data_IF_644497271492
#
_entry.id   IF_644497271492
#
_cell.length_a   1.000
_cell.length_b   1.000
_cell.length_c   1.000
_cell.angle_alpha   90.00
_cell.angle_beta   90.00
_cell.angle_gamma   90.00
#
_symmetry.space_group_name_H-M   'P 1'
#
loop_
_entity.id
_entity.type
_entity.pdbx_description
1 polymer ?
#
# COMPACT_ATOMS: atom_id res chain seq x y z
N UNK A 1 20.98 9.84 -22.74
CA UNK A 1 19.22 9.50 -22.43
C UNK A 1 19.79 9.18 -21.35
N UNK A 2 19.62 9.68 -19.95
CA UNK A 2 19.98 9.26 -18.32
C UNK A 2 18.96 8.55 -18.45
N UNK A 3 18.78 6.86 -17.80
CA UNK A 3 18.26 6.29 -17.22
C UNK A 3 18.24 6.84 -15.74
N UNK A 4 17.26 7.38 -15.37
CA UNK A 4 16.57 7.52 -13.93
C UNK A 4 16.01 6.26 -13.52
N UNK A 5 17.13 6.28 -12.89
CA UNK A 5 17.30 4.59 -11.90
C UNK A 5 16.33 5.12 -10.73
N UNK A 6 14.96 3.89 -10.76
CA UNK A 6 14.00 4.55 -10.08
C UNK A 6 15.01 4.23 -8.76
N UNK A 7 14.42 5.07 -7.76
CA UNK A 7 15.28 4.99 -6.57
C UNK A 7 14.60 3.57 -5.59
N UNK A 8 14.01 3.06 -5.87
CA UNK A 8 13.28 1.34 -5.29
C UNK A 8 14.34 0.22 -5.63
N UNK A 9 14.85 0.56 -6.65
CA UNK A 9 15.27 -0.66 -7.48
C UNK A 9 15.99 -1.78 -6.81
N UNK A 10 16.03 -3.15 -7.25
CA UNK A 10 16.65 -4.25 -6.06
C UNK A 10 17.85 -4.02 -5.56
N UNK A 11 18.84 -3.61 -6.56
CA UNK A 11 20.12 -3.17 -6.15
C UNK A 11 20.21 -2.33 -4.97
N UNK A 12 19.82 -1.31 -5.21
CA UNK A 12 19.80 -0.28 -3.88
C UNK A 12 19.17 -0.88 -2.74
N UNK A 13 18.20 -1.40 -2.72
CA UNK A 13 17.63 -2.06 -1.31
C UNK A 13 18.88 -3.28 -0.94
N UNK A 14 19.55 -4.36 -2.06
CA UNK A 14 20.44 -5.41 -1.54
C UNK A 14 21.69 -3.91 -0.55
N UNK A 15 22.10 -3.20 -1.27
CA UNK A 15 23.49 -2.64 -0.48
C UNK A 15 22.79 -1.94 0.62
N UNK A 16 21.35 -1.53 1.10
CA UNK A 16 21.17 -1.46 2.35
C UNK A 16 20.91 -2.29 3.38
N UNK A 17 20.80 -4.12 2.65
CA UNK A 17 20.79 -5.38 3.88
C UNK A 17 19.86 -5.61 3.45
N UNK A 18 19.00 -5.90 2.16
CA UNK A 18 18.24 -6.82 1.72
C UNK A 18 18.79 -7.47 1.48
N UNK A 19 18.08 -8.93 1.31
CA UNK A 19 18.02 -10.34 0.82
C UNK A 19 17.15 -10.23 -0.61
N UNK A 20 17.69 -10.78 -1.54
CA UNK A 20 17.09 -11.09 -2.99
C UNK A 20 16.44 -12.75 -2.45
N UNK A 21 14.94 -12.92 -2.16
CA UNK A 21 14.45 -14.10 -2.07
C UNK A 21 13.87 -14.71 -3.49
N UNK A 22 14.03 -14.20 -4.36
CA UNK A 22 13.63 -14.49 -5.70
C UNK A 22 13.80 -13.65 -6.52
N UNK A 23 14.86 -13.87 -7.95
CA UNK A 23 14.53 -13.10 -8.79
C UNK A 23 16.20 -11.81 -8.39
N UNK A 24 15.39 -10.75 -9.08
CA UNK A 24 16.80 -9.53 -9.08
C UNK A 24 17.65 -9.12 -10.13
N UNK A 25 17.33 -10.45 -11.05
CA UNK A 25 18.04 -9.87 -12.31
C UNK A 25 17.67 -8.52 -13.03
N UNK A 26 18.85 -7.85 -14.12
CA UNK A 26 17.71 -6.68 -14.65
C UNK A 26 18.66 -7.14 -15.87
N UNK A 27 18.13 -7.02 -17.24
CA UNK A 27 18.56 -6.83 -18.81
C UNK A 27 18.06 -6.04 -19.34
N UNK A 28 18.53 -5.34 -19.39
CA UNK A 28 18.37 -3.63 -19.70
C UNK A 28 17.08 -2.90 -19.67
N UNK A 29 15.81 -2.99 -20.08
CA UNK A 29 14.09 -2.75 -19.91
C UNK A 29 13.85 -3.93 -18.93
N UNK A 30 13.82 -5.39 -19.25
CA UNK A 30 13.48 -5.90 -18.61
C UNK A 30 13.78 -6.35 -16.86
N UNK A 31 12.84 -6.68 -16.03
CA UNK A 31 13.15 -6.65 -14.52
C UNK A 31 12.25 -7.70 -14.60
N UNK A 32 13.26 -9.15 -13.63
CA UNK A 32 12.67 -10.55 -12.93
C UNK A 32 11.93 -10.00 -12.30
N UNK A 33 10.74 -10.30 -11.78
CA UNK A 33 9.68 -10.53 -10.76
C UNK A 33 10.86 -11.38 -9.23
N UNK A 34 10.58 -10.28 -8.64
CA UNK A 34 11.39 -9.84 -7.21
C UNK A 34 11.03 -9.88 -6.17
N UNK A 35 11.34 -10.61 -5.17
CA UNK A 35 10.84 -11.00 -3.53
C UNK A 35 12.19 -10.45 -3.00
N UNK A 36 11.94 -9.29 -2.33
CA UNK A 36 13.23 -8.74 -1.03
C UNK A 36 12.54 -9.15 0.33
N UNK A 37 13.64 -10.03 0.99
CA UNK A 37 13.37 -10.21 2.20
C UNK A 37 14.39 -9.24 3.44
N UNK A 38 13.68 -9.47 4.81
CA UNK A 38 14.98 -8.43 5.64
C UNK A 38 14.77 -6.93 5.61
N UNK A 39 13.84 -6.53 4.81
CA UNK A 39 13.66 -5.07 4.38
C UNK A 39 13.33 -4.41 5.42
N UNK A 40 13.56 -3.42 5.83
CA UNK A 40 12.92 -2.58 7.72
C UNK A 40 12.50 -1.23 6.95
N UNK A 41 12.02 -1.00 7.82
CA UNK A 41 11.63 0.75 7.95
C UNK A 41 12.36 1.56 7.66
N UNK A 42 13.49 1.41 7.42
CA UNK A 42 14.67 2.76 7.19
C UNK A 42 14.93 2.14 5.73
N UNK A 43 14.98 1.35 5.00
CA UNK A 43 15.23 1.48 3.39
C UNK A 43 13.93 1.87 2.44
N UNK A 44 14.66 2.04 1.37
CA UNK A 44 14.31 2.64 0.47
C UNK A 44 12.91 1.85 0.01
N UNK A 45 13.42 0.43 -0.40
CA UNK A 45 12.03 -0.80 -0.32
C UNK A 45 10.74 -0.55 -0.26
N UNK A 46 10.89 0.05 1.62
CA UNK A 46 9.81 0.11 2.10
C UNK A 46 9.29 1.79 1.84
N UNK A 47 10.03 2.96 2.22
CA UNK A 47 9.87 4.00 2.30
C UNK A 47 9.10 4.56 0.80
N UNK A 48 9.08 3.93 -0.08
CA UNK A 48 8.59 4.39 -1.75
C UNK A 48 8.45 3.36 -2.58
N UNK A 49 7.78 3.80 -3.54
CA UNK A 49 6.66 2.84 -4.28
C UNK A 49 7.38 2.53 -5.49
N UNK A 50 7.97 1.28 -5.75
CA UNK A 50 8.40 0.39 -6.76
C UNK A 50 7.61 0.33 -8.01
N UNK A 51 7.72 0.84 -9.22
CA UNK A 51 7.05 1.08 -10.34
C UNK A 51 7.24 -0.03 -11.02
N UNK A 52 7.34 -1.34 -10.54
CA UNK A 52 8.02 -2.55 -10.92
C UNK A 52 7.37 -4.14 -10.57
N UNK A 53 8.01 -5.19 -10.96
CA UNK A 53 7.52 -6.35 -10.35
C UNK A 53 8.65 -6.85 -8.80
N UNK A 54 8.31 -5.77 -7.82
CA UNK A 54 9.21 -6.24 -6.45
C UNK A 54 8.04 -5.88 -5.77
N UNK A 55 8.16 -7.00 -4.72
CA UNK A 55 7.71 -7.25 -3.32
C UNK A 55 8.70 -7.41 -2.34
N UNK A 56 8.55 -6.09 -1.25
CA UNK A 56 9.22 -6.12 -0.25
C UNK A 56 8.44 -7.00 1.08
N UNK A 57 9.57 -7.32 1.40
CA UNK A 57 8.81 -8.62 2.84
C UNK A 57 9.42 -8.00 3.90
N UNK A 58 8.57 -7.93 4.84
CA UNK A 58 8.88 -7.21 6.42
C UNK A 58 8.58 -8.19 7.55
N UNK A 59 9.44 -8.69 8.27
CA UNK A 59 9.07 -9.10 9.22
C UNK A 59 8.86 -8.46 10.47
N UNK A 60 7.19 -8.69 10.87
CA UNK A 60 6.59 -8.23 12.30
C UNK A 60 7.15 -9.21 13.41
N UNK A 61 7.08 -8.70 14.71
CA UNK A 61 6.88 -9.53 15.59
C UNK A 61 6.31 -10.00 16.40
N UNK A 62 4.93 -9.21 16.05
CA UNK A 62 3.83 -9.63 16.56
C UNK A 62 2.79 -9.09 15.68
N UNK A 63 1.58 -9.15 15.86
CA UNK A 63 0.42 -8.51 15.45
C UNK A 63 -0.07 -7.01 15.83
N UNK A 64 0.65 -6.44 16.77
CA UNK A 64 0.79 -5.07 17.19
C UNK A 64 1.67 -4.24 15.84
N UNK A 65 2.77 -5.06 15.81
CA UNK A 65 3.78 -4.69 14.84
C UNK A 65 3.90 -4.88 13.30
N UNK A 66 2.81 -5.77 13.71
CA UNK A 66 2.20 -5.76 12.03
C UNK A 66 1.69 -4.50 11.30
N UNK A 67 0.54 -3.64 12.40
CA UNK A 67 -0.28 -2.86 12.47
C UNK A 67 0.79 -1.61 12.15
N UNK A 68 1.52 -1.49 12.76
CA UNK A 68 2.16 -0.19 13.35
C UNK A 68 2.96 0.05 12.16
N UNK A 69 4.09 -1.05 11.62
CA UNK A 69 4.45 -1.12 10.08
C UNK A 69 3.91 -0.71 8.97
N UNK A 70 2.48 -1.10 8.94
CA UNK A 70 1.47 -0.86 7.78
C UNK A 70 0.82 0.93 7.99
N UNK A 71 0.93 1.32 9.39
CA UNK A 71 0.67 2.14 9.24
C UNK A 71 1.78 3.60 9.61
N UNK A 72 2.91 2.88 9.60
CA UNK A 72 4.21 4.14 9.37
C UNK A 72 4.20 3.89 7.52
N UNK A 73 4.01 3.41 6.37
CA UNK A 73 3.62 3.63 5.66
C UNK A 73 2.74 5.01 4.97
N UNK A 74 3.98 6.03 3.93
CA UNK A 74 3.64 7.06 3.56
C UNK A 74 1.73 6.59 2.59
N UNK A 75 2.00 5.58 1.98
CA UNK A 75 0.60 4.95 1.29
C UNK A 75 -0.65 4.65 2.18
N UNK A 76 -1.73 4.36 1.66
CA UNK A 76 -3.00 4.06 2.28
C UNK A 76 -4.30 4.04 0.92
N UNK A 77 -3.62 3.35 -0.13
CA UNK A 77 -4.94 2.71 -0.72
C UNK A 77 -5.62 1.69 -0.05
N UNK A 78 -4.86 0.66 0.34
CA UNK A 78 -5.71 -0.66 1.17
C UNK A 78 -4.55 -1.58 1.58
N UNK A 79 -5.43 -2.40 2.52
CA UNK A 79 -4.51 -3.14 3.36
C UNK A 79 -5.27 -4.44 3.05
N UNK A 80 -4.55 -5.50 3.00
CA UNK A 80 -5.18 -6.82 3.29
C UNK A 80 -4.79 -7.56 4.62
N UNK A 81 -5.45 -7.87 5.12
CA UNK A 81 -5.32 -8.79 6.55
C UNK A 81 -5.37 -10.48 6.47
N UNK A 82 -4.07 -10.66 6.14
CA UNK A 82 -4.88 -12.92 6.32
C UNK A 82 -4.85 -13.02 7.60
N UNK A 83 -6.32 -14.11 8.08
CA UNK A 83 -6.03 -14.34 9.34
C UNK A 83 -7.01 -15.64 9.35
N UNK A 84 -7.50 -16.36 10.30
CA UNK A 84 -8.16 -17.01 11.24
C UNK A 84 -9.03 -16.23 11.93
N UNK A 85 -8.67 -15.31 12.62
CA UNK A 85 -9.12 -14.32 13.58
C UNK A 85 -9.93 -13.08 12.90
N UNK A 86 -11.06 -13.10 11.85
CA UNK A 86 -11.62 -12.43 11.27
C UNK A 86 -11.80 -11.54 12.24
N UNK A 87 -12.69 -11.26 13.86
CA UNK A 87 -13.11 -10.77 14.37
C UNK A 87 -12.03 -9.59 15.25
N UNK A 88 -10.58 -10.24 15.50
CA UNK A 88 -9.68 -9.50 15.74
C UNK A 88 -8.82 -9.07 14.50
N UNK A 89 -9.15 -8.68 13.48
CA UNK A 89 -8.57 -8.17 12.92
C UNK A 89 -9.61 -6.62 12.29
N UNK A 90 -11.16 -7.57 11.97
CA UNK A 90 -12.00 -5.79 11.94
C UNK A 90 -11.70 -4.87 13.13
N UNK A 91 -11.50 -5.99 14.51
CA UNK A 91 -11.41 -4.79 15.58
C UNK A 91 -9.60 -3.77 15.37
N UNK A 92 -8.86 -4.80 15.10
CA UNK A 92 -7.58 -3.22 14.29
C UNK A 92 -7.48 -2.88 13.49
N UNK A 93 -8.75 -2.47 12.19
CA UNK A 93 -8.74 -1.84 11.37
C UNK A 93 -8.37 -0.94 11.08
N UNK A 94 -9.04 -0.04 12.17
CA UNK A 94 -8.49 1.49 12.78
C UNK A 94 -7.49 1.61 13.02
N UNK A 95 -6.68 1.21 13.25
CA UNK A 95 -5.07 1.28 13.33
C UNK A 95 -4.20 1.89 12.49
N UNK A 96 -4.67 1.45 10.97
CA UNK A 96 -4.11 2.23 9.90
C UNK A 96 -5.03 2.54 8.91
N UNK A 97 -4.40 3.98 8.59
CA UNK A 97 -5.31 5.03 7.84
C UNK A 97 -4.75 4.87 6.66
N UNK A 98 -5.61 3.60 5.81
CA UNK A 98 -5.87 3.27 4.52
C UNK A 98 -7.58 3.45 3.87
N UNK A 99 -7.52 3.21 3.04
CA UNK A 99 -9.09 3.81 2.36
C UNK A 99 -9.63 2.84 2.08
N UNK A 100 -8.97 1.44 1.93
CA UNK A 100 -9.92 0.18 1.74
C UNK A 100 -9.35 -1.21 2.84
N UNK A 101 -9.89 -1.70 3.48
CA UNK A 101 -9.46 -2.68 4.51
C UNK A 101 -10.49 -4.34 4.41
N UNK A 102 -9.16 -4.86 3.73
CA UNK A 102 -10.13 -6.64 3.19
C UNK A 102 -9.32 -7.56 4.03
N UNK A 103 -10.18 -8.45 4.75
CA UNK A 103 -9.90 -9.59 5.38
C UNK A 103 -9.75 -10.80 4.78
N UNK A 104 -8.37 -11.42 4.50
CA UNK A 104 -8.96 -12.55 3.33
C UNK A 104 -9.23 -12.58 1.95
N UNK A 105 -9.34 -11.28 1.40
CA UNK A 105 -9.37 -11.14 0.30
C UNK A 105 -8.42 -9.98 -0.35
N UNK A 106 -8.24 -10.01 -1.44
CA UNK A 106 -7.18 -8.92 -2.41
C UNK A 106 -7.85 -7.49 -1.87
N UNK A 107 -7.19 -6.63 -1.75
CA UNK A 107 -7.42 -4.97 -2.48
C UNK A 107 -8.12 -5.34 -4.14
N UNK A 108 -9.48 -4.72 -4.21
CA UNK A 108 -10.25 -4.65 -5.48
C UNK A 108 -11.12 -3.91 -5.16
N UNK A 109 -11.38 -2.69 -6.02
CA UNK A 109 -12.57 -2.30 -6.63
C UNK A 109 -14.06 -2.90 -6.68
N UNK A 110 -14.67 -2.53 -6.02
CA UNK A 110 -16.31 -2.98 -6.16
C UNK A 110 -17.35 -1.81 -6.41
N UNK A 111 -18.20 -1.83 -7.35
CA UNK A 111 -19.03 -1.06 -7.73
C UNK A 111 -19.81 -0.29 -6.71
N UNK A 112 -19.94 -1.40 -5.66
CA UNK A 112 -21.00 -1.26 -4.33
C UNK A 112 -20.80 -0.25 -3.28
N UNK A 113 -19.13 0.04 -3.25
CA UNK A 113 -18.39 0.28 -2.45
C UNK A 113 -17.84 1.67 -2.69
N UNK A 114 -17.36 2.57 -1.73
CA UNK A 114 -16.73 3.59 -2.29
C UNK A 114 -15.26 2.96 -2.03
N UNK A 115 -14.23 3.65 -3.01
CA UNK A 115 -13.01 3.21 -2.95
C UNK A 115 -12.02 4.43 -3.20
N UNK A 116 -10.78 4.22 -2.42
CA UNK A 116 -9.67 5.45 -2.89
C UNK A 116 -8.66 5.51 -1.94
N UNK A 117 -7.93 5.95 -1.62
CA UNK A 117 -7.03 6.23 -0.86
C UNK A 117 -6.98 7.30 0.30
N UNK A 118 -5.68 7.15 0.55
CA UNK A 118 -5.45 8.39 1.89
C UNK A 118 -4.11 8.79 1.75
N UNK A 119 -3.94 9.73 2.76
CA UNK A 119 -1.88 9.93 2.26
C UNK A 119 -1.33 10.49 1.17
N UNK A 120 -0.31 10.22 0.49
CA UNK A 120 -0.16 9.58 -1.02
C UNK A 120 -0.67 9.09 -2.01
N UNK A 121 -1.67 8.08 -1.31
CA UNK A 121 -2.35 7.53 -2.27
C UNK A 121 -3.75 8.39 -2.97
N UNK A 122 -3.59 9.15 -2.02
CA UNK A 122 -5.14 10.27 -2.94
C UNK A 122 -6.21 10.84 -1.69
N UNK A 123 -6.98 11.13 -2.23
CA UNK A 123 -7.80 11.85 -1.68
C UNK A 123 -9.29 11.61 -2.27
N UNK A 124 -10.36 11.99 -1.41
CA UNK A 124 -11.86 12.01 -1.96
C UNK A 124 -12.07 10.00 -2.19
N UNK A 125 -13.37 9.90 -3.28
CA UNK A 125 -13.43 8.35 -2.91
C UNK A 125 -14.05 8.39 -4.75
N UNK A 126 -14.08 6.98 -5.40
CA UNK A 126 -14.31 6.53 -6.62
C UNK A 126 -15.81 5.94 -6.04
N UNK A 127 -16.39 5.00 -7.32
CA UNK A 127 -17.18 3.96 -6.96
C UNK A 127 -18.75 4.20 -6.01
N UNK A 128 -19.67 3.55 -5.75
CA UNK A 128 -20.97 4.06 -5.00
C UNK A 128 -21.89 5.32 -5.12
N UNK A 129 -22.11 5.46 -3.73
CA UNK A 129 -22.56 7.31 -4.15
C UNK A 129 -21.83 7.82 -3.47
N UNK A 130 -21.02 7.76 -2.98
CA UNK A 130 -19.95 8.85 -2.71
C UNK A 130 -19.17 8.81 -4.19
N UNK A 131 -18.25 8.16 -4.82
CA UNK A 131 -17.63 8.81 -6.18
C UNK A 131 -18.76 9.62 -7.24
N UNK A 132 -20.18 9.50 -7.01
CA UNK A 132 -21.25 10.05 -7.91
C UNK A 132 -21.32 11.75 -6.54
N UNK A 133 -21.01 11.81 -5.60
CA UNK A 133 -21.14 12.97 -4.74
C UNK A 133 -19.87 13.58 -5.25
N UNK A 134 -18.88 13.41 -5.39
CA UNK A 134 -17.93 13.99 -5.92
C UNK A 134 -18.08 14.97 -7.38
N UNK A 135 -18.49 14.77 -8.11
CA UNK A 135 -19.20 15.09 -8.90
C UNK A 135 -20.33 16.13 -8.91
N UNK A 136 -20.81 16.29 -7.90
CA UNK A 136 -22.16 17.62 -7.80
C UNK A 136 -21.61 18.34 -6.01
N UNK A 137 -22.07 19.60 -6.83
CA UNK A 137 -22.13 20.92 -5.88
C UNK A 137 -23.49 20.88 -4.75
N UNK A 138 -23.02 20.38 -3.39
CA UNK A 138 -23.79 20.63 -2.37
C UNK A 138 -23.77 22.31 -1.84
N UNK A 139 -25.31 22.79 -2.07
CA UNK A 139 -25.67 24.30 -1.98
C UNK A 139 -26.21 24.05 -0.61
N UNK A 140 -25.79 24.99 0.07
CA UNK A 140 -26.50 25.57 1.28
C UNK A 140 -27.62 26.58 1.37
N UNK A 141 -28.81 26.52 1.47
CA UNK A 141 -29.70 27.80 1.26
C UNK A 141 -30.01 28.00 2.84
N UNK A 142 -30.17 29.21 3.01
CA UNK A 142 -30.77 29.65 4.87
C UNK A 142 -31.62 30.81 4.78
N UNK A 143 -31.95 30.78 5.07
CA UNK A 143 -33.43 31.96 4.94
C UNK A 143 -33.69 32.56 6.57
N UNK A 144 -33.61 33.66 7.07
CA UNK A 144 -33.62 33.98 8.59
C UNK A 144 -35.46 34.48 8.92
#
# INVERSE_FOLDING_TARGET
MSQSATTSSPRINRTQGAESLLGGNQDNCYHEPTILGNVTSEMVGFKEEAFGPLAAMIKAKDENHAFELAELSTFGLGVTVCTTNIEKAISMSNQVSDGAHFVNELVKPDPRLPFGGTKNSGYARELAKDGILEFVNRKTIYVK
#
